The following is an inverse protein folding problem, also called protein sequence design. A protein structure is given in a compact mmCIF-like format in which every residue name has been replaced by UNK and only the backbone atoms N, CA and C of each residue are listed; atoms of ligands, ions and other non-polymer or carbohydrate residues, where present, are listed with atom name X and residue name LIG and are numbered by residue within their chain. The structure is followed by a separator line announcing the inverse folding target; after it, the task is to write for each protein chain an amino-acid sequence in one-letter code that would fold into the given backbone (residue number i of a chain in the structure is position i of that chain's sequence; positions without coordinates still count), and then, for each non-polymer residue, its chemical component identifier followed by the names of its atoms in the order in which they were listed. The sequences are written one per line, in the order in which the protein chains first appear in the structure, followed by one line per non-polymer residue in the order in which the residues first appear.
data_IF_346003778012
#
_entry.id   IF_346003778012
#
_cell.length_a   1.000
_cell.length_b   1.000
_cell.length_c   1.000
_cell.angle_alpha   90.00
_cell.angle_beta   90.00
_cell.angle_gamma   90.00
#
_symmetry.space_group_name_H-M   'P 1'
#
loop_
_entity.id
_entity.type
_entity.pdbx_description
1 polymer ?
#
# COMPACT_ATOMS: atom_id res chain seq x y z
N UNK A 1 12.20 40.15 -22.02
CA UNK A 1 11.79 38.65 -20.85
C UNK A 1 11.04 37.65 -22.12
N UNK A 2 9.85 38.06 -22.65
CA UNK A 2 8.89 37.12 -23.83
C UNK A 2 9.79 36.66 -24.44
N UNK A 3 11.34 37.25 -24.90
CA UNK A 3 11.88 36.96 -26.38
C UNK A 3 12.23 35.54 -25.92
N UNK A 4 13.06 35.21 -24.89
CA UNK A 4 14.25 34.51 -24.51
C UNK A 4 13.41 32.99 -23.72
N UNK A 5 12.33 32.88 -23.46
CA UNK A 5 11.56 31.72 -23.52
C UNK A 5 11.07 31.13 -24.96
N UNK A 6 11.50 31.80 -25.87
CA UNK A 6 11.13 30.89 -27.21
C UNK A 6 12.10 30.12 -27.35
N UNK A 7 13.60 30.47 -26.95
CA UNK A 7 14.74 30.03 -27.74
C UNK A 7 14.74 28.37 -26.85
N UNK A 8 13.96 28.37 -25.38
CA UNK A 8 14.25 26.90 -24.76
C UNK A 8 13.00 26.09 -25.57
N UNK A 9 12.40 26.33 -25.67
CA UNK A 9 11.32 25.46 -26.50
C UNK A 9 11.62 24.77 -27.90
N UNK A 10 12.46 25.13 -28.65
CA UNK A 10 13.41 24.11 -29.81
C UNK A 10 14.22 23.81 -29.11
N UNK A 11 14.76 24.22 -28.21
CA UNK A 11 16.52 23.30 -27.54
C UNK A 11 15.77 22.15 -26.63
N UNK A 12 14.66 22.69 -26.00
CA UNK A 12 14.30 21.64 -24.48
C UNK A 12 13.19 20.48 -25.13
N UNK A 13 12.52 20.89 -26.30
CA UNK A 13 10.76 20.32 -27.07
C UNK A 13 9.71 20.68 -25.62
N UNK A 14 9.85 21.38 -24.92
CA UNK A 14 8.71 21.55 -23.78
C UNK A 14 7.94 23.23 -24.10
N UNK A 15 7.00 22.80 -23.97
CA UNK A 15 5.88 24.44 -23.40
C UNK A 15 6.67 25.22 -22.73
N UNK A 16 6.46 26.52 -23.17
CA UNK A 16 6.72 27.69 -22.55
C UNK A 16 5.95 27.89 -21.14
N UNK A 17 5.21 26.99 -20.64
CA UNK A 17 4.66 27.22 -19.09
C UNK A 17 5.29 26.32 -18.66
N UNK A 18 6.10 25.08 -19.27
CA UNK A 18 6.71 24.18 -18.28
C UNK A 18 8.04 25.00 -17.91
N UNK A 19 8.77 25.66 -19.13
CA UNK A 19 9.76 26.45 -18.58
C UNK A 19 9.68 27.56 -17.50
N UNK A 20 8.74 28.25 -17.08
CA UNK A 20 7.83 28.93 -16.69
C UNK A 20 7.75 28.75 -14.98
N UNK A 21 7.14 27.09 -15.36
CA UNK A 21 6.66 26.69 -13.44
C UNK A 21 8.00 26.16 -13.23
N UNK A 22 9.59 25.81 -14.00
CA UNK A 22 10.58 25.12 -13.56
C UNK A 22 11.24 26.60 -13.06
N UNK A 23 11.37 27.20 -13.40
CA UNK A 23 12.20 28.77 -13.11
C UNK A 23 11.42 29.18 -12.24
N UNK A 24 10.13 29.39 -11.87
CA UNK A 24 8.94 29.82 -10.54
C UNK A 24 9.81 28.80 -9.37
N UNK A 25 9.62 27.03 -9.63
CA UNK A 25 9.95 26.34 -8.60
C UNK A 25 11.68 26.29 -8.09
N UNK A 26 12.22 26.60 -8.78
CA UNK A 26 13.93 27.02 -8.79
C UNK A 26 13.64 28.20 -8.48
N UNK A 27 13.65 28.95 -8.73
CA UNK A 27 13.80 30.55 -7.18
C UNK A 27 12.81 30.38 -6.16
N UNK A 28 11.72 29.76 -5.87
CA UNK A 28 11.07 29.37 -5.02
C UNK A 28 11.85 28.32 -4.08
N UNK A 29 12.51 27.38 -4.47
CA UNK A 29 12.53 25.91 -3.70
C UNK A 29 14.09 25.58 -3.70
N UNK A 30 14.83 26.51 -4.82
CA UNK A 30 16.63 26.34 -5.24
C UNK A 30 16.60 25.41 -5.71
N UNK A 31 17.72 24.27 -5.74
CA UNK A 31 17.73 22.99 -5.91
C UNK A 31 16.70 22.13 -5.30
N UNK A 32 16.35 21.51 -4.65
CA UNK A 32 15.14 21.09 -3.80
C UNK A 32 13.84 20.75 -4.84
N UNK A 33 13.71 21.48 -5.82
CA UNK A 33 12.96 21.55 -6.97
C UNK A 33 13.13 20.66 -7.87
N UNK A 34 14.48 20.16 -8.19
CA UNK A 34 15.34 18.69 -8.63
C UNK A 34 14.75 17.78 -8.52
N UNK A 35 13.89 17.50 -7.28
CA UNK A 35 13.84 16.40 -6.15
C UNK A 35 12.29 16.02 -6.98
N UNK A 36 12.33 14.36 -7.44
CA UNK A 36 11.44 13.72 -8.08
C UNK A 36 9.90 13.84 -6.71
N UNK A 37 9.07 14.36 -7.11
CA UNK A 37 7.99 14.46 -6.23
C UNK A 37 6.76 12.97 -6.80
N UNK A 38 6.76 12.73 -5.61
CA UNK A 38 5.48 11.07 -5.80
C UNK A 38 4.38 12.23 -6.86
N UNK A 39 4.32 11.19 -8.01
CA UNK A 39 3.58 11.35 -8.97
C UNK A 39 1.48 10.98 -8.36
N UNK A 40 1.61 10.38 -6.81
CA UNK A 40 0.25 9.91 -6.41
C UNK A 40 -0.38 11.50 -6.04
N UNK A 41 -1.68 11.18 -6.16
CA UNK A 41 -2.69 12.28 -6.02
C UNK A 41 -2.41 12.69 -4.77
N UNK A 42 -2.55 14.04 -4.10
CA UNK A 42 -2.56 14.19 -2.60
C UNK A 42 -4.34 13.91 -2.14
N UNK A 43 -4.87 13.91 -3.09
CA UNK A 43 -6.67 14.05 -2.83
C UNK A 43 -7.00 12.58 -2.66
N UNK A 44 -5.93 11.39 -2.84
CA UNK A 44 -6.68 9.99 -2.76
C UNK A 44 -6.67 9.77 -1.96
N UNK A 45 -8.22 8.95 -0.99
CA UNK A 45 -8.39 8.86 0.07
C UNK A 45 -7.98 7.60 0.32
N UNK A 46 -7.79 6.68 1.27
CA UNK A 46 -7.17 5.76 1.64
C UNK A 46 -8.71 4.68 1.94
N UNK A 47 -9.05 3.75 1.39
CA UNK A 47 -9.88 2.76 1.69
C UNK A 47 -10.39 2.18 2.37
N UNK A 48 -8.88 2.09 3.68
CA UNK A 48 -8.48 0.82 4.78
C UNK A 48 -7.67 2.31 5.64
N UNK A 49 -8.00 3.14 6.19
CA UNK A 49 -7.36 3.82 7.23
C UNK A 49 -6.16 3.10 8.01
N UNK A 50 -5.25 3.73 9.21
CA UNK A 50 -4.53 3.45 9.99
C UNK A 50 -4.74 2.38 10.97
N UNK A 51 -5.91 2.92 11.09
CA UNK A 51 -6.42 2.05 12.67
C UNK A 51 -7.16 1.03 12.13
N UNK A 52 -7.76 0.75 10.57
CA UNK A 52 -8.48 -0.62 10.74
C UNK A 52 -7.14 -1.21 9.69
N UNK A 53 -6.08 -0.71 9.54
CA UNK A 53 -4.85 -1.36 9.06
C UNK A 53 -4.57 -2.30 10.26
N UNK A 54 -4.18 -1.85 11.18
CA UNK A 54 -3.91 -2.52 12.54
C UNK A 54 -5.08 -3.22 13.04
N UNK A 55 -5.61 -3.16 13.02
CA UNK A 55 -7.47 -4.54 13.36
C UNK A 55 -7.81 -5.50 12.19
N UNK A 56 -7.04 -5.19 10.92
CA UNK A 56 -6.74 -6.26 9.97
C UNK A 56 -5.70 -7.30 10.13
N UNK A 57 -4.38 -6.42 10.93
CA UNK A 57 -3.28 -7.30 10.97
C UNK A 57 -3.85 -8.53 12.20
N UNK A 58 -4.53 -7.62 13.00
CA UNK A 58 -4.87 -8.54 14.45
C UNK A 58 -5.56 -9.50 13.66
N UNK A 59 -6.94 -9.42 12.70
CA UNK A 59 -7.97 -10.49 12.43
C UNK A 59 -7.05 -11.41 11.73
N UNK A 60 -5.98 -10.82 10.77
CA UNK A 60 -4.96 -12.08 9.99
C UNK A 60 -4.66 -13.19 11.04
N UNK A 61 -4.10 -12.48 12.04
CA UNK A 61 -3.57 -13.72 13.26
C UNK A 61 -4.79 -14.85 13.51
N UNK A 62 -5.52 -14.60 13.71
CA UNK A 62 -6.87 -15.58 13.53
C UNK A 62 -6.62 -16.83 12.29
N UNK A 63 -7.35 -17.75 12.59
CA UNK A 63 -7.93 -18.93 11.39
C UNK A 63 -8.88 -18.57 10.48
N UNK A 64 -9.04 -18.62 9.51
CA UNK A 64 -9.80 -18.10 8.52
C UNK A 64 -11.38 -18.79 8.77
N UNK A 65 -11.08 -20.16 9.53
CA UNK A 65 -11.73 -21.22 10.06
C UNK A 65 -12.64 -20.55 11.01
N UNK A 66 -12.15 -19.78 11.97
CA UNK A 66 -12.93 -18.99 12.94
C UNK A 66 -14.41 -18.42 11.99
N UNK A 67 -14.11 -17.85 10.70
CA UNK A 67 -14.71 -17.18 10.37
C UNK A 67 -15.55 -17.51 9.20
N UNK A 68 -15.82 -18.96 9.37
CA UNK A 68 -17.14 -19.96 8.62
C UNK A 68 -16.12 -20.28 7.41
N UNK A 69 -14.93 -19.78 6.98
CA UNK A 69 -14.19 -20.49 5.92
C UNK A 69 -13.91 -22.13 5.68
N UNK A 70 -13.52 -22.70 5.11
CA UNK A 70 -13.31 -24.33 5.00
C UNK A 70 -11.72 -24.01 4.81
N UNK A 71 -10.80 -23.42 4.82
CA UNK A 71 -9.61 -23.44 4.57
C UNK A 71 -8.70 -22.96 6.15
N UNK A 72 -7.70 -23.00 6.04
CA UNK A 72 -6.31 -22.40 7.33
C UNK A 72 -5.81 -21.57 6.25
N UNK A 73 -5.82 -21.34 5.39
CA UNK A 73 -4.83 -19.90 4.63
C UNK A 73 -5.46 -19.04 4.12
N UNK A 74 -5.07 -17.47 4.60
CA UNK A 74 -5.71 -16.53 4.36
C UNK A 74 -5.44 -16.57 2.43
N UNK A 75 -6.51 -16.01 1.76
CA UNK A 75 -6.35 -14.86 0.56
C UNK A 75 -6.62 -13.81 0.83
N UNK A 76 -6.53 -12.51 -0.21
CA UNK A 76 -6.40 -11.60 -0.07
C UNK A 76 -8.54 -10.94 -0.23
N UNK A 77 -8.95 -12.36 -0.75
CA UNK A 77 -10.13 -12.38 -1.53
C UNK A 77 -11.00 -12.22 0.37
N UNK A 78 -10.34 -13.50 0.66
CA UNK A 78 -11.15 -13.87 2.00
C UNK A 78 -10.91 -12.77 2.97
N UNK A 79 -10.03 -12.01 2.84
CA UNK A 79 -9.29 -11.11 4.04
C UNK A 79 -10.42 -9.54 3.63
N UNK A 80 -10.39 -9.74 2.34
CA UNK A 80 -11.48 -8.41 2.35
C UNK A 80 -13.02 -8.49 2.56
N UNK A 81 -13.52 -10.21 2.15
CA UNK A 81 -14.74 -10.15 2.59
C UNK A 81 -14.77 -10.02 4.49
N UNK A 82 -13.96 -10.96 5.13
CA UNK A 82 -14.09 -10.92 6.13
C UNK A 82 -14.00 -9.58 7.25
N UNK A 83 -12.81 -8.42 6.74
CA UNK A 83 -12.81 -7.61 7.20
C UNK A 83 -14.22 -6.41 6.80
N UNK A 84 -15.00 -6.60 5.75
CA UNK A 84 -16.28 -6.30 5.41
C UNK A 84 -17.31 -6.66 6.56
N UNK A 85 -17.44 -8.16 6.89
CA UNK A 85 -18.55 -8.67 7.76
C UNK A 85 -17.70 -8.28 8.85
N UNK A 86 -16.77 -7.55 9.71
CA UNK A 86 -16.38 -7.64 10.66
C UNK A 86 -16.95 -6.49 10.65
N UNK A 87 -17.17 -5.77 10.39
CA UNK A 87 -17.31 -3.92 10.14
C UNK A 87 -15.96 -3.16 10.02
N UNK A 88 -14.81 -3.55 9.94
CA UNK A 88 -13.64 -2.86 9.42
C UNK A 88 -13.57 -2.00 8.93
N UNK A 89 -14.43 -2.20 7.50
CA UNK A 89 -14.34 -1.45 6.27
C UNK A 89 -15.89 -0.76 5.91
N UNK A 90 -15.97 0.25 6.06
CA UNK A 90 -17.51 0.87 5.95
C UNK A 90 -18.30 0.14 4.15
N UNK A 91 -17.54 -0.40 3.46
CA UNK A 91 -17.97 -0.71 1.87
C UNK A 91 -16.73 -2.27 1.91
N UNK A 92 -17.35 -3.14 1.02
CA UNK A 92 -16.54 -4.05 0.54
C UNK A 92 -15.37 -3.72 -0.02
N UNK A 93 -13.94 -3.89 -0.04
CA UNK A 93 -12.95 -3.44 -0.18
C UNK A 93 -12.55 -4.52 -1.65
N UNK A 94 -11.48 -4.04 -2.30
CA UNK A 94 -10.94 -5.07 -3.05
C UNK A 94 -9.77 -5.53 -2.51
N UNK A 95 -9.05 -6.82 -2.91
CA UNK A 95 -8.05 -7.45 -2.56
C UNK A 95 -6.50 -6.48 -2.58
N UNK A 96 -6.95 -5.87 -3.61
CA UNK A 96 -5.49 -4.49 -3.77
C UNK A 96 -5.88 -3.83 -2.92
N UNK A 97 -6.78 -3.32 -2.25
CA UNK A 97 -6.89 -2.07 -0.99
C UNK A 97 -6.20 -2.84 -0.11
N UNK A 98 -6.73 -4.01 0.44
CA UNK A 98 -5.52 -4.97 1.61
C UNK A 98 -4.27 -5.00 1.35
N UNK A 99 -3.89 -5.44 0.00
CA UNK A 99 -2.80 -5.29 0.16
C UNK A 99 -1.82 -3.66 0.36
N UNK A 100 -2.25 -3.03 -0.40
CA UNK A 100 -1.80 -1.79 -0.09
C UNK A 100 -1.93 -1.41 1.55
N UNK A 101 -2.88 -1.48 2.26
CA UNK A 101 -2.74 -1.53 3.72
C UNK A 101 -2.09 -2.05 4.32
N UNK A 102 -1.27 -3.62 3.86
CA UNK A 102 -0.43 -4.30 4.67
C UNK A 102 1.01 -4.16 4.03
N UNK A 103 1.22 -3.38 2.98
CA UNK A 103 2.00 -2.55 3.09
C UNK A 103 2.45 -1.56 3.10
N UNK A 104 2.05 -0.65 3.40
CA UNK A 104 1.54 0.47 4.51
C UNK A 104 2.55 0.05 5.89
N UNK A 105 2.13 -1.04 6.50
CA UNK A 105 2.76 -1.57 7.52
C UNK A 105 3.73 -1.96 7.49
N UNK A 106 4.48 -2.30 6.32
CA UNK A 106 5.99 -2.82 5.97
C UNK A 106 5.68 -4.68 5.99
N UNK A 107 4.38 -5.01 5.77
CA UNK A 107 3.99 -6.26 5.83
C UNK A 107 3.45 -6.67 4.73
N UNK A 108 4.60 -7.39 3.82
CA UNK A 108 4.28 -8.23 2.25
C UNK A 108 2.94 -9.05 2.67
N UNK A 109 2.36 -9.30 1.58
CA UNK A 109 1.34 -10.07 1.98
C UNK A 109 1.78 -11.94 2.36
N UNK A 110 3.01 -12.27 1.60
CA UNK A 110 3.69 -13.42 2.04
C UNK A 110 4.44 -14.08 3.55
N UNK A 111 4.63 -12.32 3.88
CA UNK A 111 5.08 -12.62 5.36
C UNK A 111 4.11 -12.85 6.03
N UNK A 112 2.91 -11.66 5.96
CA UNK A 112 1.13 -12.38 6.53
C UNK A 112 0.83 -13.67 6.51
N UNK A 113 1.37 -13.92 5.16
CA UNK A 113 0.82 -15.54 5.22
C UNK A 113 1.15 -16.52 6.38
N UNK A 114 2.78 -15.98 6.40
CA UNK A 114 3.62 -17.27 7.11
C UNK A 114 2.82 -16.68 8.38
N UNK A 115 2.65 -15.54 9.43
CA UNK A 115 2.31 -15.31 10.33
C UNK A 115 0.96 -16.50 10.87
N UNK A 116 0.06 -16.97 10.30
CA UNK A 116 -0.99 -17.60 10.25
C UNK A 116 -0.43 -19.03 10.40
N UNK A 117 0.74 -19.32 10.64
CA UNK A 117 1.57 -20.86 11.29
C UNK A 117 1.14 -20.65 12.74
N UNK A 118 0.16 -21.33 13.20
CA UNK A 118 -0.02 -21.51 14.46
C UNK A 118 0.44 -20.92 15.85
N UNK A 119 -0.63 -20.15 16.52
CA UNK A 119 0.28 -19.29 17.67
C UNK A 119 1.04 -20.39 19.02
N UNK A 120 1.19 -21.84 18.45
CA UNK A 120 1.83 -22.25 19.55
C UNK A 120 3.24 -22.28 19.30
N UNK A 121 4.04 -22.30 20.13
CA UNK A 121 5.47 -21.68 20.20
C UNK A 121 6.23 -23.18 19.93
N UNK A 122 5.41 -24.43 20.23
CA UNK A 122 6.22 -25.35 19.71
C UNK A 122 6.00 -25.91 18.93
N UNK A 123 4.76 -25.16 17.41
CA UNK A 123 4.39 -25.61 16.04
C UNK A 123 5.55 -25.72 14.97
N UNK A 124 6.95 -25.20 15.67
CA UNK A 124 8.11 -25.13 14.55
C UNK A 124 9.04 -26.06 14.90
N UNK A 125 8.61 -26.68 15.84
CA UNK A 125 9.51 -28.15 16.52
C UNK A 125 8.55 -29.55 15.84
N UNK A 126 7.32 -29.29 15.89
CA UNK A 126 5.79 -30.29 15.80
C UNK A 126 6.09 -30.02 14.21
N UNK A 127 6.37 -29.36 13.07
CA UNK A 127 6.57 -29.51 11.82
C UNK A 127 7.61 -30.15 11.50
N UNK A 128 8.68 -29.83 12.15
CA UNK A 128 10.19 -30.57 11.35
C UNK A 128 9.53 -31.80 11.70
N UNK A 129 8.98 -32.56 12.95
CA UNK A 129 8.93 -34.11 13.26
C UNK A 129 7.81 -34.88 12.25
N UNK A 130 6.82 -33.88 11.57
CA UNK A 130 5.85 -34.40 11.01
C UNK A 130 6.57 -34.29 9.62
N UNK A 131 7.58 -34.10 9.18
CA UNK A 131 8.46 -34.46 7.82
C UNK A 131 9.22 -35.58 7.30
N UNK A 132 9.35 -36.69 8.42
CA UNK A 132 10.32 -37.50 8.65
C UNK A 132 9.66 -38.92 8.11
#
# INVERSE_FOLDING_TARGET
MAQESRGWRAKLGCSDQTVRNVVHAFNTQGVACLQRRSSRPHTTRERVGVEETERLQALLHQSPRTFGYPTSLWTLEIAAAVSFAQGLTAQQVSREAIRSALQRLGVGWQRAKRWITSPDPAYARKKKLGTA
#
